data_IF_831919236932
#
_entry.id   IF_831919236932
#
_cell.length_a   1.000
_cell.length_b   1.000
_cell.length_c   1.000
_cell.angle_alpha   90.00
_cell.angle_beta   90.00
_cell.angle_gamma   90.00
#
_symmetry.space_group_name_H-M   'P 1'
#
loop_
_entity.id
_entity.type
_entity.pdbx_description
1 polymer ?
#
# COMPACT_ATOMS: atom_id res chain seq x y z
N UNK A 1 51.54 -4.63 3.70
CA UNK A 1 50.03 -3.99 3.02
C UNK A 1 49.33 -4.75 2.63
N UNK A 2 48.37 -4.68 3.27
CA UNK A 2 46.85 -6.13 3.09
C UNK A 2 46.51 -4.70 2.12
N UNK A 3 45.88 -4.99 0.76
CA UNK A 3 45.15 -5.10 -0.09
C UNK A 3 43.58 -4.94 0.71
N UNK A 4 42.71 -3.77 0.54
CA UNK A 4 41.17 -3.26 0.73
C UNK A 4 40.72 -4.43 -0.07
N UNK A 5 39.49 -5.23 0.45
CA UNK A 5 39.25 -5.94 -0.35
C UNK A 5 37.79 -5.29 -0.81
N UNK A 6 37.93 -5.41 -1.99
CA UNK A 6 36.45 -4.61 -2.63
C UNK A 6 35.20 -4.94 -2.03
N UNK A 7 33.87 -4.01 -1.93
CA UNK A 7 32.98 -4.61 -1.69
C UNK A 7 32.35 -5.17 -2.60
N UNK A 8 31.90 -6.40 -2.38
CA UNK A 8 31.29 -7.14 -3.46
C UNK A 8 29.89 -6.77 -4.14
N UNK A 9 29.92 -6.25 -5.44
CA UNK A 9 28.41 -6.45 -6.11
C UNK A 9 27.62 -7.38 -5.81
N UNK A 10 26.36 -7.12 -4.54
CA UNK A 10 25.62 -7.92 -4.25
C UNK A 10 24.53 -7.30 -5.01
N UNK A 11 24.29 -7.64 -6.18
CA UNK A 11 22.97 -7.51 -6.68
C UNK A 11 22.05 -7.91 -5.55
N UNK A 12 21.42 -7.16 -5.25
CA UNK A 12 19.50 -7.29 -4.57
C UNK A 12 19.10 -8.29 -5.31
N UNK A 13 18.91 -9.83 -4.92
CA UNK A 13 18.21 -10.81 -5.51
C UNK A 13 17.09 -10.89 -5.29
N UNK A 14 16.05 -10.06 -5.39
CA UNK A 14 14.60 -10.58 -5.40
C UNK A 14 14.09 -12.09 -5.94
N UNK A 15 13.38 -13.03 -5.35
CA UNK A 15 13.12 -13.45 -5.18
C UNK A 15 11.55 -14.13 -5.82
N UNK A 16 10.93 -13.87 -7.10
CA UNK A 16 9.49 -13.76 -7.42
C UNK A 16 9.20 -15.10 -7.00
N UNK A 17 7.45 -14.83 -6.18
CA UNK A 17 6.93 -16.30 -5.47
C UNK A 17 5.25 -15.76 -6.20
N UNK A 18 4.71 -17.08 -6.58
CA UNK A 18 3.31 -17.00 -6.63
C UNK A 18 2.71 -17.44 -4.63
N UNK A 19 1.88 -17.46 -4.32
CA UNK A 19 1.34 -17.74 -2.74
C UNK A 19 -0.36 -17.73 -2.99
N UNK A 20 0.03 -19.28 -2.68
CA UNK A 20 -1.49 -19.66 -2.73
C UNK A 20 -2.36 -18.93 -1.60
N UNK A 21 -3.70 -18.75 -1.59
CA UNK A 21 -4.90 -18.07 -0.90
C UNK A 21 -5.99 -18.46 -0.80
N UNK A 22 -6.02 -19.80 -1.49
CA UNK A 22 -7.69 -20.70 -1.37
C UNK A 22 -8.23 -20.40 -2.70
N UNK A 23 -8.91 -21.34 -3.21
CA UNK A 23 -9.88 -21.08 -4.68
C UNK A 23 -9.18 -21.02 -5.41
N UNK A 24 -7.67 -21.56 -5.73
CA UNK A 24 -6.68 -21.82 -6.68
C UNK A 24 -6.78 -20.16 -7.26
N UNK A 25 -6.65 -19.11 -6.21
CA UNK A 25 -6.51 -17.59 -6.63
C UNK A 25 -4.96 -17.90 -5.59
N UNK A 26 -4.35 -17.02 -6.28
CA UNK A 26 -2.66 -16.39 -5.76
C UNK A 26 -2.58 -15.34 -5.54
N UNK A 27 -1.23 -14.62 -4.78
CA UNK A 27 -1.08 -13.47 -4.82
C UNK A 27 0.69 -13.78 -5.30
N UNK A 28 1.22 -12.75 -5.67
CA UNK A 28 2.42 -12.75 -6.62
C UNK A 28 3.36 -11.69 -5.94
N UNK A 29 4.22 -12.17 -5.52
CA UNK A 29 5.34 -11.20 -4.26
C UNK A 29 6.14 -11.44 -4.51
N UNK A 30 7.40 -10.85 -4.16
CA UNK A 30 9.09 -10.54 -4.70
C UNK A 30 9.57 -10.36 -2.73
N UNK A 31 10.74 -11.55 -3.09
CA UNK A 31 11.57 -11.21 -1.37
C UNK A 31 12.77 -11.33 -1.56
N UNK A 32 13.07 -10.16 -0.90
CA UNK A 32 14.40 -9.16 -0.82
C UNK A 32 14.98 -9.71 0.68
N UNK A 33 16.31 -10.08 0.72
CA UNK A 33 17.05 -10.54 1.43
C UNK A 33 17.16 -12.35 1.80
N UNK A 34 17.51 -12.71 3.03
CA UNK A 34 17.39 -13.85 3.73
C UNK A 34 16.02 -14.84 3.21
N UNK A 35 16.16 -16.06 2.72
CA UNK A 35 14.65 -16.70 2.58
C UNK A 35 15.03 -18.12 2.19
N UNK A 36 14.74 -18.74 2.88
CA UNK A 36 14.06 -18.83 4.33
C UNK A 36 14.50 -18.57 5.59
N UNK A 37 13.92 -17.78 6.65
CA UNK A 37 14.28 -17.31 7.58
C UNK A 37 14.77 -17.97 8.67
N UNK A 38 15.87 -17.82 9.17
CA UNK A 38 16.60 -18.57 10.24
C UNK A 38 15.87 -18.60 11.12
N UNK A 39 16.28 -19.69 12.27
CA UNK A 39 15.71 -19.64 13.78
C UNK A 39 15.66 -18.34 14.36
N UNK A 40 16.72 -17.35 14.29
CA UNK A 40 17.17 -16.35 15.14
C UNK A 40 17.16 -14.93 13.83
N UNK A 41 16.62 -15.19 13.15
CA UNK A 41 16.12 -13.68 11.83
C UNK A 41 15.08 -13.05 12.68
N UNK A 42 15.38 -11.86 12.59
CA UNK A 42 13.95 -10.81 13.13
C UNK A 42 12.99 -11.25 12.47
N UNK A 43 11.59 -11.04 12.60
CA UNK A 43 10.45 -10.88 11.67
C UNK A 43 10.45 -10.59 10.23
N UNK A 44 9.84 -11.15 9.97
CA UNK A 44 10.38 -10.46 7.98
C UNK A 44 9.35 -9.36 8.24
N UNK A 45 9.22 -8.25 7.05
CA UNK A 45 8.38 -6.90 6.71
C UNK A 45 7.66 -7.57 5.70
N UNK A 46 6.36 -7.25 5.90
CA UNK A 46 5.45 -7.84 5.12
C UNK A 46 4.68 -5.95 4.41
N UNK A 47 4.99 -5.70 3.02
CA UNK A 47 4.97 -4.89 2.34
C UNK A 47 3.60 -4.40 1.78
N UNK A 48 2.64 -3.43 2.30
CA UNK A 48 1.34 -3.48 1.68
C UNK A 48 1.08 -2.23 1.26
N UNK A 49 0.59 -2.30 -0.05
CA UNK A 49 0.41 -1.22 -1.06
C UNK A 49 -0.99 -0.26 -1.04
N UNK A 50 -1.30 0.80 -1.17
CA UNK A 50 -2.06 1.55 -1.20
C UNK A 50 -2.97 1.12 -2.37
N UNK A 51 -4.49 2.05 -2.90
CA UNK A 51 -5.65 1.32 -3.45
C UNK A 51 -5.04 1.22 -5.04
N UNK A 52 -4.28 1.87 -5.76
CA UNK A 52 -4.19 1.84 -6.39
C UNK A 52 -2.46 1.43 -6.86
N UNK A 53 -2.20 0.52 -6.32
CA UNK A 53 -0.65 0.46 -6.32
C UNK A 53 -0.45 -0.83 -6.63
N UNK A 54 0.58 -1.41 -6.61
CA UNK A 54 1.21 -2.88 -7.26
C UNK A 54 2.83 -3.00 -6.28
N UNK A 55 3.13 -4.25 -5.92
CA UNK A 55 4.61 -4.72 -5.05
C UNK A 55 5.95 -3.71 -5.54
N UNK A 56 6.03 -3.03 -6.61
CA UNK A 56 6.74 -2.03 -6.95
C UNK A 56 7.11 -0.94 -5.99
N UNK A 57 5.70 -0.67 -5.34
CA UNK A 57 5.85 0.61 -5.10
C UNK A 57 6.86 0.77 -3.80
N UNK A 58 7.09 -0.45 -3.26
CA UNK A 58 8.26 -0.46 -2.00
C UNK A 58 9.34 -0.92 -2.41
N UNK A 59 9.66 -1.57 -3.83
CA UNK A 59 10.89 -2.31 -4.58
C UNK A 59 11.97 -0.75 -3.91
N UNK A 60 12.24 0.34 -4.40
CA UNK A 60 13.22 1.43 -3.41
C UNK A 60 13.77 0.76 -2.05
N UNK A 61 12.36 1.14 -1.43
CA UNK A 61 12.90 1.04 0.08
C UNK A 61 12.88 -0.43 0.35
N UNK A 62 12.80 -1.27 -0.35
CA UNK A 62 13.13 -2.74 0.17
C UNK A 62 14.58 -2.78 0.14
N UNK A 63 14.27 -2.47 -1.05
CA UNK A 63 16.33 -2.56 -1.38
C UNK A 63 17.30 -1.87 -0.26
N UNK A 64 16.77 -0.90 0.61
CA UNK A 64 17.33 0.03 1.17
C UNK A 64 17.34 -0.54 2.60
N UNK A 65 16.32 -1.40 3.01
CA UNK A 65 15.78 -1.86 4.63
C UNK A 65 16.86 -3.25 4.05
N UNK A 66 17.00 -4.27 3.37
CA UNK A 66 17.63 -5.19 3.12
C UNK A 66 19.78 -4.88 3.97
N UNK A 67 19.38 -3.79 3.23
CA UNK A 67 20.96 -3.49 3.82
C UNK A 67 21.05 -3.24 4.99
N UNK A 68 20.33 -3.29 5.95
CA UNK A 68 20.28 -3.83 7.41
C UNK A 68 19.62 -4.74 7.85
N UNK A 69 20.21 -5.90 7.16
CA UNK A 69 19.67 -7.18 7.50
C UNK A 69 18.33 -7.75 7.38
N UNK A 70 17.07 -7.07 7.48
CA UNK A 70 15.76 -7.14 7.34
C UNK A 70 15.32 -7.87 5.96
N UNK A 71 14.85 -9.07 6.31
CA UNK A 71 13.97 -9.79 4.98
C UNK A 71 12.62 -8.92 4.85
N UNK A 72 12.31 -8.49 3.46
CA UNK A 72 10.98 -7.80 3.07
C UNK A 72 10.44 -8.42 2.06
N UNK A 73 9.28 -8.68 2.33
CA UNK A 73 8.22 -9.75 1.00
C UNK A 73 7.29 -8.26 1.24
N UNK A 74 7.47 -7.89 -0.20
CA UNK A 74 6.27 -6.84 -1.09
C UNK A 74 5.42 -7.98 -2.31
N UNK A 75 4.29 -7.83 -1.88
CA UNK A 75 3.07 -8.25 -2.88
C UNK A 75 2.29 -6.86 -3.32
N UNK A 76 1.66 -7.97 -3.98
CA UNK A 76 0.13 -7.42 -5.40
C UNK A 76 -0.87 -7.87 -4.32
N UNK A 77 -1.76 -6.58 -3.63
CA UNK A 77 -2.77 -7.11 -3.29
C UNK A 77 -3.68 -8.16 -4.42
N UNK A 78 -4.54 -8.77 -3.80
CA UNK A 78 -5.82 -9.53 -4.42
C UNK A 78 -6.60 -8.51 -5.28
N UNK A 79 -6.69 -8.78 -6.54
CA UNK A 79 -7.44 -7.66 -7.50
C UNK A 79 -6.17 -6.62 -8.31
N UNK A 80 -4.85 -6.79 -7.92
CA UNK A 80 -3.45 -5.87 -8.33
C UNK A 80 -2.55 -6.30 -8.96
N UNK A 81 -1.96 -6.12 -9.88
CA UNK A 81 -0.79 -6.69 -10.63
C UNK A 81 -0.85 -7.81 -10.96
N UNK A 82 0.24 -8.56 -10.83
CA UNK A 82 -0.03 -10.63 -11.06
C UNK A 82 -0.68 -11.25 -10.49
N UNK A 83 -1.08 -10.86 -9.02
CA UNK A 83 -2.38 -11.10 -8.42
C UNK A 83 -3.67 -11.57 -8.87
N UNK A 84 -4.21 -12.54 -8.52
CA UNK A 84 -5.67 -13.15 -8.82
C UNK A 84 -6.76 -12.05 -8.62
N UNK A 85 -7.75 -11.78 -9.93
CA UNK A 85 -8.42 -10.53 -9.69
C UNK A 85 -9.76 -11.33 -9.62
N UNK A 86 -10.68 -12.40 -8.80
CA UNK A 86 -11.72 -12.03 -9.11
C UNK A 86 -13.00 -11.31 -8.73
N UNK A 87 -13.76 -11.35 -9.25
CA UNK A 87 -15.20 -10.44 -9.32
C UNK A 87 -15.63 -10.81 -8.02
N UNK A 88 -15.68 -10.29 -6.49
CA UNK A 88 -15.83 -10.43 -5.57
C UNK A 88 -16.03 -9.11 -4.72
N UNK A 89 -16.52 -9.48 -3.95
CA UNK A 89 -16.45 -7.76 -2.50
C UNK A 89 -15.06 -8.16 -2.01
N UNK A 90 -14.33 -6.85 -2.86
CA UNK A 90 -12.58 -6.43 -2.00
C UNK A 90 -13.11 -5.65 -0.74
N UNK A 91 -12.63 -5.85 0.56
CA UNK A 91 -12.31 -5.55 1.83
C UNK A 91 -10.73 -5.78 2.60
N UNK A 92 -11.35 -4.83 3.46
CA UNK A 92 -10.00 -4.57 4.66
C UNK A 92 -9.85 -5.92 5.35
N UNK A 93 -11.11 -6.85 5.60
CA UNK A 93 -11.09 -8.24 5.97
C UNK A 93 -10.36 -9.43 5.41
N UNK A 94 -11.11 -9.21 3.93
CA UNK A 94 -10.68 -10.39 3.37
C UNK A 94 -8.90 -9.77 2.66
N UNK A 95 -8.72 -8.89 2.72
CA UNK A 95 -7.05 -8.48 2.50
C UNK A 95 -5.95 -9.08 3.88
N UNK A 96 -6.96 -8.76 4.81
CA UNK A 96 -6.05 -9.01 6.53
C UNK A 96 -6.65 -10.90 6.44
N UNK A 97 -7.17 -11.55 5.77
CA UNK A 97 -6.91 -12.98 5.26
C UNK A 97 -6.12 -13.32 4.45
N UNK A 98 -5.46 -12.54 3.54
CA UNK A 98 -4.95 -12.72 2.57
C UNK A 98 -3.08 -13.14 3.16
N UNK A 99 -3.43 -11.81 4.34
CA UNK A 99 -2.47 -11.63 5.07
C UNK A 99 -1.43 -12.85 5.49
N UNK A 100 -2.67 -12.79 6.47
CA UNK A 100 -2.60 -14.86 7.40
C UNK A 100 -2.34 -16.33 6.15
N UNK A 101 -3.07 -16.42 5.04
CA UNK A 101 -2.76 -17.48 4.32
C UNK A 101 -1.41 -17.71 4.05
N UNK A 102 -0.77 -16.38 3.37
CA UNK A 102 0.35 -15.49 3.10
C UNK A 102 1.84 -15.94 4.13
N UNK A 103 1.79 -15.82 5.05
CA UNK A 103 2.20 -15.81 6.26
C UNK A 103 2.42 -17.68 6.90
N UNK A 104 0.95 -18.30 6.18
CA UNK A 104 0.97 -19.65 6.63
C UNK A 104 1.81 -20.51 5.51
N UNK A 105 1.29 -19.84 4.55
CA UNK A 105 2.25 -21.00 3.43
C UNK A 105 3.62 -20.42 3.35
N UNK A 106 4.18 -19.79 4.37
CA UNK A 106 5.86 -19.25 4.77
C UNK A 106 6.34 -19.47 4.92
N UNK A 107 5.52 -20.33 6.49
CA UNK A 107 5.60 -20.61 7.76
C UNK A 107 6.21 -19.49 8.59
N UNK A 108 5.95 -18.31 8.75
CA UNK A 108 6.07 -17.37 8.94
C UNK A 108 5.28 -16.77 10.45
N UNK A 109 5.45 -17.16 11.36
CA UNK A 109 4.89 -17.85 12.72
C UNK A 109 4.02 -15.93 12.86
N UNK A 110 5.48 -14.66 12.62
CA UNK A 110 4.73 -13.71 13.15
C UNK A 110 5.55 -12.28 12.09
N UNK A 111 5.07 -11.41 11.34
CA UNK A 111 5.21 -10.40 10.80
C UNK A 111 5.44 -9.15 11.35
N UNK A 112 6.22 -8.36 11.16
CA UNK A 112 6.50 -6.64 10.69
C UNK A 112 5.57 -6.13 9.70
N UNK A 113 4.55 -5.17 9.63
CA UNK A 113 3.71 -4.35 8.49
C UNK A 113 4.24 -3.52 8.16
N UNK A 114 4.97 -2.97 6.84
CA UNK A 114 4.71 -1.84 6.34
C UNK A 114 3.63 -1.38 5.42
N UNK A 115 3.25 -0.11 5.80
CA UNK A 115 1.99 -0.25 4.69
C UNK A 115 1.86 1.40 4.12
N UNK A 116 1.47 1.30 3.10
CA UNK A 116 0.77 2.98 2.67
C UNK A 116 -0.31 2.93 2.12
N UNK A 117 -0.89 3.97 2.70
CA UNK A 117 -2.24 4.17 1.89
C UNK A 117 -3.57 3.20 2.52
N UNK A 118 -4.07 2.97 1.75
CA UNK A 118 -5.40 1.84 1.85
C UNK A 118 -4.42 0.65 2.53
N UNK A 119 -3.35 0.34 2.34
CA UNK A 119 -2.53 -0.75 3.31
C UNK A 119 -2.49 -0.18 4.68
N UNK A 120 -2.72 0.58 5.16
CA UNK A 120 -2.46 1.09 6.32
C UNK A 120 -3.75 0.58 6.74
N UNK A 121 -4.83 0.73 6.52
CA UNK A 121 -6.25 -0.11 7.30
C UNK A 121 -5.97 -1.37 7.54
N UNK A 122 -5.56 -1.91 5.88
CA UNK A 122 -5.47 -3.50 6.12
C UNK A 122 -4.64 -3.94 6.88
N UNK A 123 -3.34 -3.12 7.51
CA UNK A 123 -2.68 -3.48 8.57
C UNK A 123 -2.87 -3.40 9.84
N UNK A 124 -3.96 -2.25 9.83
CA UNK A 124 -4.65 -1.99 11.29
C UNK A 124 -6.06 -3.09 11.81
N UNK A 125 -6.62 -3.65 10.61
CA UNK A 125 -7.52 -4.77 10.33
C UNK A 125 -6.72 -6.40 10.83
N UNK A 126 -5.83 -6.39 10.37
CA UNK A 126 -4.92 -7.58 10.59
C UNK A 126 -4.23 -7.39 11.86
N UNK A 127 -4.03 -6.44 12.47
CA UNK A 127 -3.00 -6.18 13.53
C UNK A 127 -4.15 -6.80 14.90
N UNK A 128 -5.44 -5.86 14.37
CA UNK A 128 -6.91 -6.08 15.67
C UNK A 128 -7.18 -7.72 14.90
N UNK A 129 -7.42 -8.63 14.23
CA UNK A 129 -7.51 -9.67 14.06
C UNK A 129 -6.81 -10.51 14.02
N UNK A 130 -5.43 -10.24 14.39
CA UNK A 130 -4.51 -11.13 14.46
C UNK A 130 -3.38 -11.07 15.09
N UNK A 131 -3.23 -10.29 16.52
CA UNK A 131 -2.63 -9.97 17.11
C UNK A 131 -1.56 -10.46 17.27
N UNK A 132 -1.14 -11.92 17.72
CA UNK A 132 -0.19 -13.02 17.84
C UNK A 132 0.47 -12.77 16.96
N UNK A 133 0.10 -12.95 15.57
CA UNK A 133 0.65 -12.90 14.16
C UNK A 133 1.43 -11.26 13.96
N UNK A 134 1.41 -10.14 14.45
CA UNK A 134 1.74 -9.28 14.37
C UNK A 134 2.86 -8.57 15.30
N UNK A 135 3.87 -8.16 14.64
CA UNK A 135 4.77 -7.64 15.46
C UNK A 135 5.18 -6.36 16.11
N UNK A 136 5.49 -5.98 14.70
CA UNK A 136 4.99 -4.35 14.69
C UNK A 136 4.29 -3.49 13.25
N UNK A 137 3.95 -2.51 13.77
CA UNK A 137 2.99 -1.88 12.68
C UNK A 137 3.87 -0.59 11.79
N UNK A 138 4.43 -0.07 10.49
CA UNK A 138 4.75 1.09 9.82
C UNK A 138 3.54 1.37 9.25
N UNK A 139 2.81 2.43 9.58
CA UNK A 139 1.88 3.22 8.38
C UNK A 139 2.36 4.31 8.09
N UNK A 140 2.61 4.34 6.41
CA UNK A 140 2.99 5.34 5.93
C UNK A 140 1.95 6.27 5.21
N UNK A 141 1.64 7.23 5.57
CA UNK A 141 0.23 8.32 5.43
C UNK A 141 -0.91 7.79 4.90
N UNK A 142 -1.04 7.02 6.01
CA UNK A 142 -2.86 6.59 6.00
C UNK A 142 -3.57 5.39 7.08
N UNK A 143 -3.91 5.07 7.00
CA UNK A 143 -5.03 4.88 8.61
C UNK A 143 -5.80 5.69 9.68
N UNK A 144 -5.55 6.87 8.96
CA UNK A 144 -6.12 7.76 10.05
C UNK A 144 -7.78 8.15 9.51
N UNK A 145 -8.24 8.85 10.75
CA UNK A 145 -9.58 8.45 10.92
C UNK A 145 -9.92 10.27 10.29
N UNK A 146 -10.30 10.25 9.08
CA UNK A 146 -10.68 11.70 8.19
C UNK A 146 -12.33 12.04 8.77
N UNK A 147 -12.54 13.64 8.93
CA UNK A 147 -13.73 14.31 9.07
C UNK A 147 -14.91 14.26 7.28
N UNK A 148 -15.93 14.08 7.58
CA UNK A 148 -16.84 14.06 6.09
C UNK A 148 -16.20 15.07 4.83
N UNK A 149 -15.33 16.01 5.52
CA UNK A 149 -15.25 17.53 4.73
C UNK A 149 -14.08 16.71 3.68
N UNK A 150 -13.16 16.34 4.93
CA UNK A 150 -11.83 15.86 4.15
C UNK A 150 -11.77 14.16 3.62
N UNK A 151 -12.52 13.65 3.68
CA UNK A 151 -13.12 12.31 3.15
C UNK A 151 -13.64 12.44 1.25
N UNK A 152 -14.53 13.69 1.43
CA UNK A 152 -14.60 14.21 -0.21
C UNK A 152 -13.28 15.08 -0.52
N UNK A 153 -12.49 15.79 0.09
CA UNK A 153 -11.32 16.26 -0.69
C UNK A 153 -10.13 14.85 -0.98
N UNK A 154 -9.87 13.82 -0.44
CA UNK A 154 -9.73 12.50 -1.06
C UNK A 154 -9.68 11.98 -1.94
N UNK A 155 -11.35 12.42 -1.79
CA UNK A 155 -11.45 11.61 -3.24
C UNK A 155 -11.54 12.32 -4.22
N UNK A 156 -11.09 13.40 -4.86
CA UNK A 156 -10.83 14.15 -5.89
C UNK A 156 -9.30 13.92 -5.83
N UNK A 157 -8.33 13.35 -4.80
CA UNK A 157 -7.25 13.17 -4.93
C UNK A 157 -6.94 11.92 -5.67
N UNK A 158 -8.01 10.96 -5.38
CA UNK A 158 -8.18 9.29 -5.83
C UNK A 158 -8.55 9.09 -7.31
N UNK A 159 -9.37 10.53 -7.40
CA UNK A 159 -10.08 10.31 -8.99
C UNK A 159 -8.74 10.56 -10.23
N UNK A 160 -7.50 11.50 -9.91
CA UNK A 160 -6.78 11.99 -10.45
C UNK A 160 -5.57 10.27 -10.54
N UNK A 161 -5.51 9.61 -9.45
CA UNK A 161 -4.73 8.54 -9.92
C UNK A 161 -5.46 7.21 -10.40
N UNK A 162 -7.22 7.57 -10.39
CA UNK A 162 -8.30 6.24 -11.38
C UNK A 162 -8.47 6.88 -13.04
N UNK A 163 -7.68 8.13 -13.43
CA UNK A 163 -7.77 8.52 -14.71
C UNK A 163 -7.05 7.54 -15.65
N UNK A 164 -6.26 6.71 -15.14
CA UNK A 164 -5.36 5.64 -15.92
C UNK A 164 -6.43 4.39 -16.11
N UNK A 165 -7.17 4.35 -15.38
CA UNK A 165 -7.60 2.80 -15.60
C UNK A 165 -8.77 2.55 -16.69
N UNK A 166 -8.88 1.47 -16.88
CA UNK A 166 -9.50 1.18 -18.07
C UNK A 166 -9.69 2.22 -19.32
N UNK A 167 -8.94 2.69 -19.41
CA UNK A 167 -8.33 3.33 -20.84
C UNK A 167 -7.33 2.68 -21.79
N UNK A 168 -7.42 2.81 -22.72
CA UNK A 168 -6.76 1.99 -23.60
C UNK A 168 -5.58 3.06 -23.71
N UNK A 169 -4.30 3.37 -24.40
CA UNK A 169 -3.27 3.52 -24.99
C UNK A 169 -2.34 2.76 -26.10
N UNK A 170 -2.03 3.91 -26.96
CA UNK A 170 -1.67 3.19 -28.16
C UNK A 170 -0.31 3.12 -27.54
N UNK A 171 0.58 3.44 -27.02
CA UNK A 171 1.94 2.65 -26.29
C UNK A 171 2.03 2.83 -25.06
N UNK A 172 3.32 2.44 -24.40
CA UNK A 172 4.02 2.43 -23.28
C UNK A 172 4.21 3.85 -23.22
N UNK A 173 4.84 4.57 -23.98
CA UNK A 173 5.34 5.98 -23.93
C UNK A 173 4.16 7.36 -23.62
N UNK A 174 3.04 6.78 -24.07
CA UNK A 174 1.93 7.46 -24.14
C UNK A 174 1.16 7.19 -22.64
N UNK A 175 1.43 6.06 -22.07
CA UNK A 175 0.46 5.93 -20.75
C UNK A 175 1.27 6.85 -19.96
N UNK A 176 3.13 6.25 -20.22
CA UNK A 176 4.23 7.14 -18.99
C UNK A 176 3.49 8.51 -19.45
N UNK A 177 3.79 8.97 -20.30
CA UNK A 177 3.53 10.66 -20.76
C UNK A 177 2.54 11.04 -19.77
N UNK A 178 1.13 10.42 -19.97
CA UNK A 178 -0.08 10.86 -18.87
C UNK A 178 0.37 10.93 -17.50
N UNK A 179 0.94 9.90 -16.49
CA UNK A 179 1.77 9.83 -15.62
C UNK A 179 2.29 10.39 -15.11
N UNK A 180 3.37 11.11 -16.24
CA UNK A 180 4.47 12.18 -15.92
C UNK A 180 3.99 13.61 -15.61
N UNK A 181 2.74 13.85 -16.42
CA UNK A 181 1.94 15.41 -16.70
C UNK A 181 0.76 15.67 -15.41
N UNK A 182 0.92 14.22 -14.84
CA UNK A 182 0.06 14.28 -13.68
C UNK A 182 0.42 15.11 -12.51
N UNK A 183 -0.02 15.73 -11.19
CA UNK A 183 0.62 16.75 -11.12
C UNK A 183 1.32 15.60 -9.07
N UNK A 184 0.67 14.30 -9.31
CA UNK A 184 0.91 13.40 -7.84
C UNK A 184 2.66 12.96 -7.87
N UNK A 185 3.23 13.46 -9.98
CA UNK A 185 4.50 12.86 -9.36
C UNK A 185 5.21 14.74 -9.45
N UNK A 186 5.58 14.84 -8.32
CA UNK A 186 6.32 15.98 -8.70
C UNK A 186 7.86 16.13 -9.12
N UNK A 187 8.20 14.95 -9.17
CA UNK A 187 9.65 14.62 -9.53
C UNK A 187 9.51 12.95 -10.01
N UNK A 188 10.57 12.45 -11.01
CA UNK A 188 10.54 11.22 -11.90
C UNK A 188 11.25 10.97 -11.75
N UNK A 189 11.84 9.24 -11.70
CA UNK A 189 12.55 8.63 -11.61
C UNK A 189 12.36 7.28 -12.24
N UNK A 190 13.42 6.00 -12.30
CA UNK A 190 13.31 4.98 -13.00
C UNK A 190 12.40 3.86 -11.91
N UNK A 191 12.49 4.15 -10.63
CA UNK A 191 11.68 3.39 -9.54
C UNK A 191 10.32 3.67 -9.87
N UNK A 192 9.60 5.21 -10.13
CA UNK A 192 8.25 5.60 -10.78
C UNK A 192 7.90 5.05 -11.79
N UNK A 193 9.00 4.41 -12.85
CA UNK A 193 9.15 3.89 -14.09
C UNK A 193 8.60 2.62 -13.93
N UNK A 194 9.16 1.69 -13.59
CA UNK A 194 9.19 0.71 -13.24
C UNK A 194 7.83 0.45 -12.64
N UNK A 195 7.72 0.70 -11.00
CA UNK A 195 5.98 0.74 -10.96
C UNK A 195 4.95 1.01 -11.81
N UNK A 196 5.01 2.14 -12.91
CA UNK A 196 3.87 2.49 -14.22
C UNK A 196 4.26 1.34 -14.85
N UNK A 197 5.26 0.84 -15.37
CA UNK A 197 5.36 -0.31 -15.58
C UNK A 197 4.98 -1.91 -15.95
N UNK A 198 5.29 -1.99 -14.24
CA UNK A 198 5.03 -3.41 -13.98
C UNK A 198 3.11 -3.34 -13.92
N UNK A 199 2.48 -2.49 -13.89
CA UNK A 199 0.87 -2.47 -14.16
C UNK A 199 0.24 -2.44 -15.53
N UNK A 200 1.33 -2.43 -16.63
CA UNK A 200 0.34 -2.19 -18.00
C UNK A 200 0.43 -3.85 -18.06
N UNK A 201 -0.70 -3.75 -18.83
CA UNK A 201 -0.95 -5.05 -19.47
C UNK A 201 -0.66 -5.02 -21.67
N UNK A 202 -0.35 -5.83 -22.17
CA UNK A 202 -0.32 -5.50 -23.83
C UNK A 202 -1.43 -6.20 -24.33
N UNK A 203 -2.47 -5.73 -24.61
CA UNK A 203 -3.49 -6.40 -25.17
C UNK A 203 -3.14 -6.16 -27.02
N UNK A 204 -3.55 -7.68 -27.76
CA UNK A 204 -3.82 -7.60 -29.24
C UNK A 204 -5.20 -7.75 -29.21
N UNK A 205 -6.11 -6.34 -29.65
CA UNK A 205 -7.18 -6.29 -30.42
C UNK A 205 -7.29 -7.28 -31.38
N UNK A 206 -8.37 -8.28 -31.05
CA UNK A 206 -8.89 -9.24 -32.06
C UNK A 206 -9.14 -8.76 -33.72
N UNK A 207 -10.34 -7.97 -33.36
CA UNK A 207 -10.61 -7.19 -34.93
C UNK A 207 -10.02 -6.25 -35.70
N UNK A 208 -8.69 -5.69 -35.13
CA UNK A 208 -7.93 -4.33 -35.75
C UNK A 208 -6.43 -5.46 -35.78
N UNK A 209 -6.06 -6.33 -35.10
CA UNK A 209 -4.75 -6.64 -34.71
C UNK A 209 -3.68 -5.66 -34.68
N UNK A 210 -4.15 -4.70 -33.81
CA UNK A 210 -3.58 -3.61 -33.06
C UNK A 210 -3.34 -4.03 -31.72
N UNK A 211 -1.79 -3.62 -31.23
CA UNK A 211 -1.63 -3.71 -29.89
C UNK A 211 -2.24 -2.21 -28.97
N UNK A 212 -2.42 -2.67 -28.14
CA UNK A 212 -2.64 -1.52 -26.85
C UNK A 212 -2.42 -1.82 -25.51
N UNK A 213 -2.41 -0.90 -24.85
CA UNK A 213 -1.74 -0.90 -23.45
C UNK A 213 -2.70 -0.77 -22.39
N UNK A 214 -2.79 -1.14 -21.25
CA UNK A 214 -4.11 -0.87 -20.47
C UNK A 214 -3.24 -0.81 -19.01
N UNK A 215 -3.96 -0.29 -18.01
CA UNK A 215 -3.73 -1.17 -16.65
C UNK A 215 -4.01 -1.89 -16.18
N UNK A 216 -3.80 -2.72 -15.45
CA UNK A 216 -4.22 -4.72 -15.30
C UNK A 216 -5.04 -4.18 -14.14
N UNK A 217 -5.08 -2.95 -13.10
CA UNK A 217 -6.03 -3.01 -12.43
C UNK A 217 -7.31 -2.96 -12.57
N UNK A 218 -8.46 -4.07 -12.42
CA UNK A 218 -9.79 -3.98 -13.08
C UNK A 218 -10.85 -2.77 -12.11
N UNK A 219 -11.30 -2.40 -12.95
CA UNK A 219 -12.49 -0.95 -12.35
C UNK A 219 -13.08 -1.64 -10.77
N UNK A 220 -13.61 -2.70 -11.68
CA UNK A 220 -14.30 -3.40 -10.37
C UNK A 220 -14.07 -3.50 -9.16
N UNK A 221 -12.96 -3.97 -8.97
CA UNK A 221 -11.55 -4.03 -7.79
C UNK A 221 -11.89 -2.95 -6.73
N UNK A 222 -11.48 -1.55 -7.27
CA UNK A 222 -11.34 -0.35 -6.99
C UNK A 222 -12.70 0.27 -6.65
N UNK A 223 -13.95 0.17 -7.59
CA UNK A 223 -15.18 0.43 -7.11
C UNK A 223 -15.59 -0.51 -5.41
N UNK A 224 -15.28 -1.85 -5.65
CA UNK A 224 -16.03 -2.07 -4.63
C UNK A 224 -14.91 -2.56 -3.18
N UNK A 225 -13.48 -1.97 -3.11
CA UNK A 225 -13.14 -1.18 -2.31
C UNK A 225 -13.46 -0.04 -1.70
N UNK A 226 -13.62 1.11 -2.85
CA UNK A 226 -13.85 2.63 -2.42
C UNK A 226 -15.74 2.41 -1.92
N UNK A 227 -16.46 1.56 -1.86
CA UNK A 227 -17.69 1.15 -1.24
C UNK A 227 -17.39 0.76 0.09
N UNK A 228 -16.45 -0.28 0.38
CA UNK A 228 -16.22 -0.77 1.37
C UNK A 228 -15.91 0.62 2.37
N UNK A 229 -15.42 1.73 2.22
CA UNK A 229 -14.87 2.48 2.58
C UNK A 229 -16.04 4.08 2.68
N UNK A 230 -17.28 3.20 2.21
CA UNK A 230 -18.04 4.83 2.23
C UNK A 230 -18.01 5.32 1.10
N UNK A 231 -16.88 5.38 0.21
CA UNK A 231 -16.81 6.24 -1.44
C UNK A 231 -17.60 5.52 -2.49
N UNK A 232 -16.89 5.76 -3.46
CA UNK A 232 -17.88 5.34 -4.73
C UNK A 232 -16.60 6.50 -5.76
N UNK A 233 -16.40 5.52 -7.20
CA UNK A 233 -16.10 5.97 -8.29
C UNK A 233 -16.73 7.31 -8.80
N UNK A 234 -17.76 7.30 -8.70
CA UNK A 234 -18.66 8.05 -8.89
C UNK A 234 -19.35 8.85 -7.98
N UNK A 235 -19.05 9.87 -7.26
CA UNK A 235 -19.05 10.77 -5.96
C UNK A 235 -20.65 11.40 -5.79
N UNK A 236 -21.08 11.95 -7.01
CA UNK A 236 -22.20 12.88 -7.17
C UNK A 236 -23.60 11.29 -7.35
N UNK A 237 -22.98 10.57 -7.41
CA UNK A 237 -23.91 8.89 -6.76
C UNK A 237 -24.12 8.91 -5.38
N UNK A 238 -23.09 9.44 -4.79
CA UNK A 238 -23.47 8.94 -3.33
C UNK A 238 -24.90 9.51 -2.77
N UNK A 239 -25.24 10.34 -2.84
CA UNK A 239 -26.95 11.00 -2.56
C UNK A 239 -27.81 9.77 -2.64
N UNK A 240 -27.73 10.13 -4.05
CA UNK A 240 -28.55 8.56 -4.52
C UNK A 240 -28.55 7.54 -4.04
N UNK A 241 -27.56 7.08 -3.38
CA UNK A 241 -27.69 5.62 -2.66
C UNK A 241 -28.04 5.88 -1.26
N UNK A 242 -27.84 6.85 -0.76
CA UNK A 242 -28.56 6.92 0.55
C UNK A 242 -29.97 6.89 0.55
N UNK A 243 -30.62 7.97 -0.92
CA UNK A 243 -31.99 7.83 -1.03
C UNK A 243 -32.29 6.34 -1.50
N UNK A 244 -31.61 5.26 -2.19
CA UNK A 244 -32.20 4.11 -2.55
C UNK A 244 -31.86 2.78 -1.52
N UNK A 245 -30.70 3.38 -0.74
CA UNK A 245 -30.68 2.17 0.51
C UNK A 245 -30.06 2.82 1.76
N UNK A 246 -31.04 3.84 2.84
CA UNK A 246 -30.31 4.79 4.45
C UNK A 246 -29.40 3.66 4.93
N UNK A 247 -30.62 2.41 5.46
CA UNK A 247 -29.94 1.95 6.70
C UNK A 247 -28.61 1.11 6.15
N UNK A 248 -28.48 0.46 4.72
CA UNK A 248 -27.11 0.16 4.14
C UNK A 248 -26.33 1.18 4.29
N UNK A 249 -26.43 2.89 3.88
CA UNK A 249 -25.36 3.66 4.18
C UNK A 249 -25.19 4.10 4.94
N UNK A 250 -26.05 3.77 6.28
CA UNK A 250 -25.94 4.63 7.55
C UNK A 250 -24.98 3.43 8.10
N UNK A 251 -25.15 2.20 8.20
CA UNK A 251 -24.53 1.30 8.55
C UNK A 251 -23.27 1.13 7.90
N UNK A 252 -22.31 1.67 6.76
CA UNK A 252 -21.51 2.10 6.28
C UNK A 252 -20.51 2.91 7.07
N UNK A 253 -21.35 3.91 6.90
CA UNK A 253 -20.98 5.10 7.53
C UNK A 253 -20.22 5.05 8.78
N UNK A 254 -21.24 4.54 9.73
CA UNK A 254 -20.66 3.61 11.11
C UNK A 254 -20.00 3.23 11.03
N UNK A 255 -19.56 2.10 10.58
CA UNK A 255 -18.88 1.49 10.73
C UNK A 255 -17.38 1.97 10.45
N UNK A 256 -17.15 2.52 9.39
CA UNK A 256 -15.98 3.30 9.25
C UNK A 256 -15.66 4.17 10.23
N UNK A 257 -16.37 4.41 10.90
CA UNK A 257 -16.56 5.46 12.13
C UNK A 257 -15.59 5.01 13.50
N UNK A 258 -15.67 3.03 13.33
CA UNK A 258 -15.40 2.65 14.33
C UNK A 258 -13.88 2.16 14.17
N UNK A 259 -12.71 3.00 14.56
CA UNK A 259 -11.09 2.70 14.58
C UNK A 259 -10.57 1.49 15.23
N UNK A 260 -9.95 0.71 14.74
CA UNK A 260 -9.55 -0.18 15.17
C UNK A 260 -8.48 0.01 16.21
N UNK A 261 -8.11 1.34 16.58
CA UNK A 261 -7.10 1.95 17.56
C UNK A 261 -6.74 1.16 18.61
N UNK A 262 -7.38 1.12 19.58
CA UNK A 262 -8.17 0.70 20.89
C UNK A 262 -7.36 -0.74 20.70
N UNK A 263 -7.76 -1.36 19.87
CA UNK A 263 -7.59 -3.12 20.08
C UNK A 263 -5.99 -3.48 19.45
N UNK A 264 -5.46 -2.34 19.23
CA UNK A 264 -3.82 -2.61 18.63
C UNK A 264 -2.91 -2.76 19.65
N UNK A 265 -2.52 -4.19 19.52
CA UNK A 265 -1.98 -4.28 20.65
C UNK A 265 0.22 -3.83 20.70
N UNK A 266 0.35 -4.10 19.24
CA UNK A 266 1.69 -4.45 18.50
C UNK A 266 2.37 -2.37 18.37
N UNK A 267 3.55 -2.44 18.71
CA UNK A 267 4.36 -0.81 18.34
C UNK A 267 3.83 -0.49 17.07
N UNK A 268 3.64 0.78 17.02
CA UNK A 268 3.10 1.63 15.51
C UNK A 268 4.26 3.05 15.36
N UNK A 269 4.75 2.77 14.26
CA UNK A 269 5.31 3.67 13.55
C UNK A 269 4.30 4.61 13.07
N UNK A 270 4.60 5.83 12.58
CA UNK A 270 3.18 6.48 11.73
C UNK A 270 3.89 7.39 11.10
N UNK A 271 4.09 7.56 9.84
CA UNK A 271 4.86 8.40 9.04
C UNK A 271 3.82 9.01 8.27
N UNK A 272 4.16 10.60 8.33
CA UNK A 272 2.70 11.58 7.93
C UNK A 272 3.84 12.78 6.66
N UNK A 273 2.94 12.18 5.40
CA UNK A 273 3.86 13.11 3.86
C UNK A 273 2.95 14.65 4.54
N UNK A 274 4.19 15.36 4.94
CA UNK A 274 3.89 17.14 5.08
C UNK A 274 2.91 17.76 4.22
N UNK A 275 3.57 17.62 3.13
CA UNK A 275 3.59 18.21 1.97
C UNK A 275 1.36 18.26 1.34
N UNK A 276 1.20 18.55 0.98
CA UNK A 276 -0.63 18.53 0.11
C UNK A 276 -0.21 17.95 -0.92
N UNK A 277 -0.91 17.10 -1.84
CA UNK A 277 -1.10 16.20 -2.87
C UNK A 277 -1.58 17.83 -3.95
N UNK A 278 -2.08 18.42 -4.04
CA UNK A 278 -2.90 19.37 -5.27
C UNK A 278 -3.04 20.37 -4.62
N UNK A 279 -4.04 20.64 -3.37
CA UNK A 279 -3.99 22.16 -2.40
C UNK A 279 -3.78 21.56 -1.31
N UNK A 280 -3.73 22.78 -0.21
CA UNK A 280 -3.85 22.43 0.93
C UNK A 280 -5.03 21.80 1.81
N UNK A 281 -5.31 21.27 2.41
CA UNK A 281 -6.10 20.89 3.24
C UNK A 281 -6.82 19.70 2.67
N UNK A 282 -5.94 18.48 1.16
CA UNK A 282 -6.07 17.44 1.05
C UNK A 282 -5.01 16.23 1.44
N UNK A 283 -4.76 16.25 2.64
CA UNK A 283 -3.41 15.87 3.32
C UNK A 283 -4.03 14.33 3.75
N UNK A 284 -3.70 13.10 4.08
CA UNK A 284 -4.14 11.89 4.14
C UNK A 284 -4.32 12.04 5.44
N UNK A 285 -3.32 12.36 6.44
CA UNK A 285 -3.29 12.32 7.68
C UNK A 285 -2.96 14.20 8.05
N UNK A 286 -4.20 14.22 7.96
CA UNK A 286 -4.11 16.22 8.87
C UNK A 286 -3.90 15.92 10.40
N UNK A 287 -3.75 17.07 10.93
CA UNK A 287 -3.11 17.00 12.42
C UNK A 287 -4.22 16.10 13.41
N UNK A 288 -5.60 16.65 12.84
CA UNK A 288 -6.71 15.51 13.58
C UNK A 288 -6.76 14.54 14.04
N UNK A 289 -6.03 13.57 12.76
CA UNK A 289 -6.24 12.77 12.92
C UNK A 289 -4.73 11.70 13.12
N UNK A 290 -3.95 12.69 13.23
CA UNK A 290 -2.69 12.37 14.16
C UNK A 290 -2.83 12.47 15.55
N UNK A 291 -3.58 13.64 16.17
CA UNK A 291 -4.03 13.72 17.64
C UNK A 291 -4.79 12.79 18.26
N UNK A 292 -6.04 11.79 17.02
CA UNK A 292 -6.54 10.43 17.25
C UNK A 292 -5.99 9.44 17.50
N UNK A 293 -4.69 9.42 16.37
CA UNK A 293 -3.69 8.02 16.32
C UNK A 293 -3.01 8.51 18.35
N UNK A 294 -2.22 9.62 18.42
CA UNK A 294 -1.54 9.86 19.62
C UNK A 294 -2.50 9.65 21.00
N UNK A 295 -3.89 9.62 21.01
CA UNK A 295 -4.54 9.46 22.27
C UNK A 295 -5.06 8.04 22.51
N UNK A 296 -4.95 6.83 20.84
CA UNK A 296 -5.79 5.83 20.98
C UNK A 296 -4.71 4.90 20.75
N UNK A 297 -3.59 5.04 20.37
CA UNK A 297 -2.31 3.97 20.01
C UNK A 297 -1.93 4.40 21.06
N UNK A 298 -1.77 3.15 22.12
CA UNK A 298 -0.80 3.18 23.34
C UNK A 298 0.84 3.20 22.91
N UNK A 299 1.09 2.52 21.98
CA UNK A 299 2.66 2.64 22.01
C UNK A 299 2.86 2.98 20.42
N UNK A 300 3.04 4.37 20.46
CA UNK A 300 3.64 4.90 19.20
C UNK A 300 4.08 5.62 19.21
N UNK A 301 5.29 5.80 17.62
CA UNK A 301 5.87 6.44 16.87
C UNK A 301 5.45 7.62 15.98
N UNK A 302 6.08 8.97 15.83
CA UNK A 302 5.66 9.93 14.20
C UNK A 302 6.77 10.47 14.24
N UNK A 303 6.71 10.62 12.68
CA UNK A 303 7.57 10.97 12.29
C UNK A 303 6.91 12.10 10.92
N UNK A 304 7.31 13.18 10.36
CA UNK A 304 6.95 13.70 9.60
C UNK A 304 7.87 14.27 8.52
N UNK A 305 7.24 13.73 7.18
CA UNK A 305 8.09 13.84 6.00
C UNK A 305 7.71 15.26 5.67
N UNK A 306 8.50 16.72 6.01
CA UNK A 306 7.57 18.18 5.61
C UNK A 306 7.60 18.20 3.83
N UNK A 307 8.54 17.80 3.06
CA UNK A 307 9.16 17.77 1.63
C UNK A 307 8.25 16.70 0.85
N UNK A 308 7.32 15.58 0.97
CA UNK A 308 7.07 15.02 1.01
C UNK A 308 5.27 14.71 0.75
N UNK A 309 4.77 14.45 -0.26
CA UNK A 309 3.38 14.25 -1.13
C UNK A 309 3.26 13.12 -0.51
N UNK A 310 1.48 12.49 -0.57
CA UNK A 310 1.39 10.93 -0.64
C UNK A 310 2.04 10.19 -0.97
N UNK A 311 1.76 10.60 -2.53
CA UNK A 311 2.99 9.50 -3.12
C UNK A 311 4.06 9.60 -3.24
N UNK A 312 4.87 10.44 -3.00
CA UNK A 312 6.49 10.82 -2.92
C UNK A 312 7.29 10.04 -1.76
N UNK A 313 6.08 9.62 -0.64
CA UNK A 313 6.48 9.57 0.84
C UNK A 313 6.74 7.81 0.35
N UNK A 314 6.56 7.47 -0.12
CA UNK A 314 6.86 6.19 -0.55
C UNK A 314 7.69 5.78 -1.74
N UNK A 315 7.33 6.30 -3.27
CA UNK A 315 8.22 6.31 -4.43
C UNK A 315 9.64 7.15 -4.18
N UNK A 316 9.87 7.79 -3.82
CA UNK A 316 10.70 8.78 -3.40
C UNK A 316 11.88 8.37 -2.75
N UNK A 317 13.51 8.68 -2.81
CA UNK A 317 14.19 8.01 -1.64
C UNK A 317 13.85 8.98 -0.76
N UNK A 318 14.44 8.69 0.81
CA UNK A 318 14.52 9.58 1.94
C UNK A 318 14.97 9.07 3.22
N UNK A 319 16.25 9.51 3.09
CA UNK A 319 17.32 8.79 4.22
C UNK A 319 16.63 8.24 5.74
N UNK A 320 15.89 9.64 6.69
CA UNK A 320 15.15 9.44 7.70
C UNK A 320 14.18 9.09 7.45
N UNK A 321 13.47 8.99 6.73
CA UNK A 321 12.17 7.96 6.82
C UNK A 321 13.03 6.42 6.82
N UNK A 322 13.85 5.58 6.06
CA UNK A 322 14.54 4.72 5.59
C UNK A 322 15.18 4.10 7.20
N UNK A 323 16.08 5.19 7.58
CA UNK A 323 16.74 4.86 9.18
C UNK A 323 15.58 4.66 10.43
N UNK A 324 14.61 5.14 10.01
CA UNK A 324 13.75 5.83 11.17
C UNK A 324 13.01 4.21 11.04
N UNK A 325 12.44 3.49 9.89
CA UNK A 325 11.85 2.33 9.99
C UNK A 325 12.75 1.29 9.81
N UNK A 326 13.81 1.15 9.68
CA UNK A 326 14.95 0.06 9.82
C UNK A 326 15.29 0.25 11.68
N UNK A 327 15.18 1.22 12.31
CA UNK A 327 15.59 1.55 13.23
C UNK A 327 14.14 0.46 14.20
N UNK A 328 13.11 1.35 13.82
CA UNK A 328 11.56 0.87 14.24
C UNK A 328 11.67 -0.50 14.36
N UNK A 329 12.32 -1.30 13.15
CA UNK A 329 11.72 -2.83 13.17
C UNK A 329 12.52 -3.72 13.88
N UNK A 330 14.08 -3.30 13.88
CA UNK A 330 15.36 -3.48 14.32
C UNK A 330 15.41 -3.63 16.33
N UNK A 331 15.14 -1.78 16.62
CA UNK A 331 15.53 -1.62 17.33
C UNK A 331 14.40 -1.18 18.96
N UNK A 332 13.36 -0.96 18.41
CA UNK A 332 12.48 -0.80 19.15
C UNK A 332 11.97 -1.37 19.95
N UNK A 333 11.80 -1.18 21.40
CA UNK A 333 11.46 -2.11 21.81
C UNK A 333 9.85 -1.48 22.65
N UNK A 334 9.45 -0.50 22.77
CA UNK A 334 8.39 0.12 23.26
C UNK A 334 7.58 0.41 24.29
#
# INVERSE_FOLDING_TARGET
MKNPVSPSNQKSISKSIQIPIGDSQTLAAEIYGEFPLSKHSSPPVICIHGLTGNLKNFAPLAKELVKQNLTIITYDLRGRGQSSKPQISYSHDLHAEDIKFMLDFLKIEKANLLSHSLGCWISLTFGKNYPLRTNKLCLIDGGGQLSFKRKLSSLFMIQESLQRLGRPFSSRETYLKLAKESPIFSSWNKDIEDFLNYELEEIRTIDSGATEYRCNIPIYAIDSELRNMGGALKPWKIPLRFLQNPIASFRILRKNNSSPYAQILSPVLVIRAGKPNFQKGDELLPDEAIHIFKRKLKRSVFLTLPDKNHYEAILLPDLKRDETISWFFSKFHG
#
